data_IF_105159966355
#
_entry.id   IF_105159966355
#
_cell.length_a   1.000
_cell.length_b   1.000
_cell.length_c   1.000
_cell.angle_alpha   90.00
_cell.angle_beta   90.00
_cell.angle_gamma   90.00
#
_symmetry.space_group_name_H-M   'P 1'
#
loop_
_entity.id
_entity.type
_entity.pdbx_description
1 polymer ?
#
# COMPACT_ATOMS: atom_id res chain seq x y z
N UNK A 1 19.31 25.90 -39.39
CA UNK A 1 18.52 26.91 -40.20
C UNK A 1 17.01 26.69 -39.00
N UNK A 2 16.11 25.41 -39.22
CA UNK A 2 15.27 25.60 -38.56
C UNK A 2 15.59 25.93 -37.20
N UNK A 3 16.41 25.37 -36.55
CA UNK A 3 16.53 25.32 -34.63
C UNK A 3 16.68 26.26 -34.29
N UNK A 4 17.35 28.05 -35.11
CA UNK A 4 17.02 29.07 -34.87
C UNK A 4 15.56 29.91 -35.02
N UNK A 5 15.11 29.23 -36.01
CA UNK A 5 13.42 29.88 -36.26
C UNK A 5 12.67 29.54 -35.32
N UNK A 6 12.58 28.47 -34.70
CA UNK A 6 11.68 28.10 -33.73
C UNK A 6 11.47 28.90 -32.51
N UNK A 7 12.67 29.26 -31.53
CA UNK A 7 13.07 30.17 -30.59
C UNK A 7 12.73 31.57 -31.19
N UNK A 8 13.30 32.24 -32.39
CA UNK A 8 12.57 33.64 -32.53
C UNK A 8 10.91 33.64 -32.55
N UNK A 9 10.50 32.62 -33.40
CA UNK A 9 8.83 32.48 -33.41
C UNK A 9 8.35 32.58 -32.26
N UNK A 10 8.77 31.63 -31.05
CA UNK A 10 8.16 32.16 -29.64
C UNK A 10 8.66 33.15 -29.36
N UNK A 11 9.37 33.97 -29.58
CA UNK A 11 10.18 35.49 -28.82
C UNK A 11 9.13 36.41 -29.44
N UNK A 12 8.82 36.05 -31.01
CA UNK A 12 7.87 37.14 -31.79
C UNK A 12 6.58 36.70 -31.69
N UNK A 13 6.57 35.81 -30.85
CA UNK A 13 5.15 35.63 -30.47
C UNK A 13 3.79 34.88 -31.35
N UNK A 14 4.78 34.65 -32.56
CA UNK A 14 4.27 33.76 -33.64
C UNK A 14 3.80 32.13 -33.24
N UNK A 15 4.67 31.56 -32.32
CA UNK A 15 4.48 30.51 -31.51
C UNK A 15 3.63 30.66 -30.25
N UNK A 16 2.68 29.75 -29.92
CA UNK A 16 2.27 29.90 -28.40
C UNK A 16 2.63 29.05 -27.46
N UNK A 17 3.22 29.33 -26.41
CA UNK A 17 3.55 28.28 -25.60
C UNK A 17 2.41 28.05 -24.43
N UNK A 18 1.66 26.75 -24.49
CA UNK A 18 0.99 26.39 -23.54
C UNK A 18 1.75 25.71 -22.62
N UNK A 19 1.76 25.73 -21.29
CA UNK A 19 1.50 24.66 -19.85
C UNK A 19 0.82 23.79 -19.93
N UNK A 20 0.80 22.27 -19.72
CA UNK A 20 -0.26 21.36 -19.50
C UNK A 20 0.45 20.54 -18.24
N UNK A 21 0.26 20.46 -17.25
CA UNK A 21 0.13 19.98 -15.98
C UNK A 21 0.11 18.42 -16.24
N UNK A 22 0.54 17.27 -16.76
CA UNK A 22 -0.03 15.83 -17.04
C UNK A 22 0.33 14.88 -15.75
N UNK A 23 -0.48 13.91 -15.93
CA UNK A 23 -0.49 13.09 -14.83
C UNK A 23 0.76 12.16 -15.12
N UNK A 24 1.01 11.66 -16.35
CA UNK A 24 2.23 10.95 -17.11
C UNK A 24 3.15 11.80 -17.88
N UNK A 25 4.30 11.64 -17.67
CA UNK A 25 5.28 12.13 -18.72
C UNK A 25 4.93 11.82 -20.39
N UNK A 26 5.47 12.44 -20.99
CA UNK A 26 4.99 12.60 -22.62
C UNK A 26 6.17 11.51 -22.95
N UNK A 27 6.23 10.99 -23.93
CA UNK A 27 7.09 10.15 -24.83
C UNK A 27 8.40 10.83 -24.74
N UNK A 28 8.70 11.96 -25.19
CA UNK A 28 10.23 12.69 -25.08
C UNK A 28 10.83 12.99 -23.56
N UNK A 29 9.66 13.28 -22.53
CA UNK A 29 10.40 13.39 -21.12
C UNK A 29 10.22 12.04 -20.11
N UNK A 30 9.62 10.97 -21.39
CA UNK A 30 10.41 10.21 -21.23
C UNK A 30 11.61 9.34 -21.47
N UNK A 31 11.84 9.39 -22.29
CA UNK A 31 13.25 8.99 -22.85
C UNK A 31 14.09 10.28 -22.36
N UNK A 32 14.21 11.95 -21.88
CA UNK A 32 14.96 12.04 -21.48
C UNK A 32 15.39 11.43 -19.89
N UNK A 33 14.32 11.27 -18.87
CA UNK A 33 14.26 10.66 -17.93
C UNK A 33 14.96 8.99 -17.54
N UNK A 34 15.16 8.09 -18.96
CA UNK A 34 15.36 7.28 -19.48
C UNK A 34 17.03 7.21 -19.12
N UNK A 35 17.38 8.11 -19.88
CA UNK A 35 18.83 7.97 -20.80
C UNK A 35 19.76 8.79 -19.75
N UNK A 36 18.94 9.52 -18.72
CA UNK A 36 19.56 9.44 -17.06
C UNK A 36 19.98 8.11 -16.23
N UNK A 37 19.13 7.72 -16.59
CA UNK A 37 18.91 6.18 -16.09
C UNK A 37 20.19 5.03 -16.66
N UNK A 38 19.94 4.69 -18.02
CA UNK A 38 20.85 4.09 -19.00
C UNK A 38 22.06 4.37 -18.97
N UNK A 39 22.87 5.19 -18.82
CA UNK A 39 24.09 5.50 -17.98
C UNK A 39 24.13 4.91 -16.50
N UNK A 40 23.17 3.95 -15.50
CA UNK A 40 23.65 3.52 -14.67
C UNK A 40 23.78 1.74 -14.62
N UNK A 41 23.06 1.85 -15.83
CA UNK A 41 22.17 -0.19 -16.23
C UNK A 41 23.95 -1.10 -16.19
N UNK A 42 24.74 0.12 -16.80
CA UNK A 42 25.74 -0.10 -17.65
C UNK A 42 27.11 -0.30 -16.27
N UNK A 43 26.88 0.24 -15.19
CA UNK A 43 27.85 -0.25 -14.36
C UNK A 43 27.59 -1.63 -13.20
N UNK A 44 28.41 -2.48 -13.54
CA UNK A 44 28.53 -3.70 -13.24
C UNK A 44 28.96 -4.63 -12.07
N UNK A 45 29.11 -3.11 -10.83
CA UNK A 45 29.42 -3.19 -9.76
C UNK A 45 29.06 -2.91 -8.73
N UNK A 46 27.69 -2.72 -8.70
CA UNK A 46 26.40 -2.17 -8.10
C UNK A 46 26.30 -3.24 -7.10
N UNK A 47 26.25 -3.41 -5.81
CA UNK A 47 25.51 -4.30 -4.52
C UNK A 47 23.60 -4.56 -5.29
N UNK A 48 23.62 -5.66 -4.80
CA UNK A 48 21.97 -5.69 -5.17
C UNK A 48 20.83 -5.01 -4.27
N UNK A 49 21.85 -4.75 -3.61
CA UNK A 49 20.60 -3.11 -2.25
C UNK A 49 20.68 -2.47 -2.97
N UNK A 50 21.93 -1.22 -3.57
CA UNK A 50 21.59 -0.01 -4.48
C UNK A 50 20.69 -0.13 -5.92
N UNK A 51 21.05 -1.33 -6.46
CA UNK A 51 20.22 -1.34 -7.00
C UNK A 51 18.19 -1.23 -7.08
N UNK A 52 18.34 -1.42 -6.06
CA UNK A 52 16.90 -2.28 -5.68
C UNK A 52 16.54 -0.77 -4.94
N UNK A 53 17.28 -0.36 -4.48
CA UNK A 53 17.16 1.39 -4.21
C UNK A 53 16.51 2.84 -5.02
N UNK A 54 17.55 2.34 -6.08
CA UNK A 54 17.06 3.28 -7.73
C UNK A 54 16.07 2.65 -8.40
N UNK A 55 15.84 1.08 -8.38
CA UNK A 55 14.82 0.99 -9.20
C UNK A 55 13.14 1.63 -8.56
N UNK A 56 13.47 1.74 -7.37
CA UNK A 56 12.18 1.79 -6.64
C UNK A 56 11.75 3.51 -6.73
N UNK A 57 13.03 4.10 -7.38
CA UNK A 57 13.08 5.77 -7.64
C UNK A 57 12.25 5.64 -8.69
N UNK A 58 12.19 4.97 -9.78
CA UNK A 58 11.10 5.14 -11.26
C UNK A 58 9.89 5.04 -11.16
N UNK A 59 8.90 5.96 -11.84
CA UNK A 59 7.98 6.24 -12.08
C UNK A 59 6.89 4.62 -12.41
N UNK A 60 5.77 4.28 -11.48
CA UNK A 60 5.36 2.35 -11.74
C UNK A 60 4.27 2.66 -12.93
N UNK A 61 4.49 3.80 -14.00
CA UNK A 61 3.44 3.12 -15.01
C UNK A 61 4.93 3.11 -16.37
N UNK A 62 6.01 3.66 -16.31
CA UNK A 62 7.04 3.03 -16.88
C UNK A 62 7.96 1.53 -16.51
N UNK A 63 7.98 1.54 -15.53
CA UNK A 63 8.50 0.24 -14.77
C UNK A 63 7.78 -0.85 -15.29
N UNK A 64 6.41 -0.79 -15.22
CA UNK A 64 5.12 -2.29 -15.74
C UNK A 64 5.37 -2.30 -17.53
N UNK A 65 5.61 -1.06 -18.11
CA UNK A 65 6.32 -1.84 -19.53
C UNK A 65 7.49 -1.90 -19.93
N UNK A 66 8.41 -2.30 -18.97
CA UNK A 66 10.04 -2.21 -19.30
C UNK A 66 10.20 -3.73 -18.80
N UNK A 67 10.09 -4.01 -17.20
CA UNK A 67 9.93 -5.18 -16.28
C UNK A 67 9.05 -6.23 -16.36
N UNK A 68 8.00 -5.90 -16.78
CA UNK A 68 7.02 -6.96 -16.79
C UNK A 68 6.69 -6.59 -15.25
N UNK A 69 5.46 -7.74 -14.76
CA UNK A 69 4.96 -7.26 -13.30
C UNK A 69 5.67 -8.49 -12.45
N UNK A 70 7.21 -9.20 -12.37
CA UNK A 70 7.60 -9.88 -11.86
C UNK A 70 8.61 -9.69 -10.62
N UNK A 71 8.85 -8.18 -10.96
CA UNK A 71 10.45 -7.61 -9.57
C UNK A 71 9.52 -6.86 -9.07
N UNK A 72 8.21 -6.67 -8.48
CA UNK A 72 7.76 -5.79 -7.03
C UNK A 72 7.92 -6.46 -5.99
N UNK A 73 7.37 -7.74 -5.68
CA UNK A 73 7.64 -8.58 -4.35
C UNK A 73 9.22 -8.83 -4.35
N UNK A 74 10.44 -8.87 -4.92
CA UNK A 74 11.59 -8.76 -4.55
C UNK A 74 11.95 -7.55 -4.10
N UNK A 75 11.48 -6.38 -4.12
CA UNK A 75 11.72 -5.03 -3.91
C UNK A 75 11.08 -4.54 -2.35
N UNK A 76 10.09 -5.95 -1.73
CA UNK A 76 9.29 -5.29 -0.78
C UNK A 76 9.79 -6.32 0.49
N UNK A 77 9.93 -5.70 1.82
CA UNK A 77 10.52 -6.06 3.07
C UNK A 77 8.67 -6.88 3.39
N UNK A 78 9.11 -8.30 3.93
CA UNK A 78 8.39 -9.13 4.12
C UNK A 78 7.83 -8.64 5.66
N UNK A 79 8.61 -8.32 6.47
CA UNK A 79 8.40 -7.82 7.91
C UNK A 79 7.93 -6.83 7.47
N UNK A 80 8.23 -5.96 7.26
CA UNK A 80 7.51 -4.49 7.08
C UNK A 80 6.29 -4.70 6.31
N UNK A 81 5.85 -6.30 5.30
CA UNK A 81 4.50 -5.82 5.62
C UNK A 81 3.74 -6.14 6.41
N UNK A 82 4.05 -7.33 6.75
CA UNK A 82 3.51 -7.93 8.51
C UNK A 82 3.36 -7.00 9.37
N UNK A 83 4.28 -5.86 9.74
CA UNK A 83 4.08 -5.10 10.67
C UNK A 83 3.12 -3.71 9.80
N UNK A 84 2.99 -3.48 8.63
CA UNK A 84 2.10 -2.94 8.13
C UNK A 84 0.87 -3.00 8.36
N UNK A 85 0.28 -4.45 7.76
CA UNK A 85 -1.13 -5.03 8.02
C UNK A 85 -1.33 -5.20 9.67
N UNK A 86 -0.29 -5.51 10.61
CA UNK A 86 -1.18 -5.65 11.72
C UNK A 86 -1.15 -4.14 12.34
N UNK A 87 -0.57 -2.89 12.12
CA UNK A 87 -1.24 -1.70 11.84
C UNK A 87 -2.53 -1.37 11.55
N UNK A 88 -3.05 -1.43 10.05
CA UNK A 88 -4.18 -0.86 9.13
C UNK A 88 -5.39 -2.09 10.16
N UNK A 89 -5.00 -2.86 10.34
CA UNK A 89 -5.89 -3.84 11.11
C UNK A 89 -6.12 -3.29 12.61
N UNK A 90 -5.36 -2.55 13.02
CA UNK A 90 -5.77 -2.35 14.52
C UNK A 90 -5.53 -3.28 15.52
N UNK A 91 -4.52 -4.06 15.14
CA UNK A 91 -4.55 -5.53 15.91
C UNK A 91 -3.27 -5.27 17.07
N UNK A 92 -2.42 -3.92 16.74
CA UNK A 92 -1.51 -3.89 17.52
C UNK A 92 -1.69 -3.29 18.70
N UNK A 93 -1.00 -3.58 19.87
CA UNK A 93 -1.80 -3.13 21.14
C UNK A 93 -1.78 -1.64 21.78
N UNK A 94 -0.95 -0.88 20.57
CA UNK A 94 -1.25 0.92 20.98
C UNK A 94 -2.39 0.60 20.24
N UNK A 95 -2.71 -0.28 19.64
CA UNK A 95 -4.31 0.75 18.64
C UNK A 95 -5.60 0.01 19.01
N UNK A 96 -5.40 -0.36 19.79
CA UNK A 96 -6.75 -1.77 20.62
C UNK A 96 -7.29 -0.20 21.27
N UNK A 97 -8.91 -0.57 20.86
CA UNK A 97 -10.00 0.14 21.50
C UNK A 97 -10.00 0.15 22.60
N UNK A 98 -9.91 1.26 23.49
CA UNK A 98 -9.86 1.30 25.54
C UNK A 98 -11.16 1.26 25.69
N UNK A 99 -12.41 1.80 24.75
CA UNK A 99 -13.60 2.40 25.31
C UNK A 99 -14.94 2.27 24.43
N UNK A 100 -15.96 2.18 24.48
CA UNK A 100 -17.17 1.98 23.59
C UNK A 100 -17.11 2.58 22.26
N UNK A 101 -16.53 3.92 22.86
CA UNK A 101 -16.25 5.16 21.10
C UNK A 101 -15.31 4.27 20.35
N UNK A 102 -14.20 3.64 20.76
CA UNK A 102 -12.84 2.82 20.12
C UNK A 102 -13.57 1.88 19.52
N UNK A 103 -14.46 1.33 19.84
CA UNK A 103 -14.87 0.23 18.75
C UNK A 103 -16.08 0.48 18.03
N UNK A 104 -16.65 1.85 17.88
CA UNK A 104 -17.06 2.53 17.09
C UNK A 104 -16.93 2.95 16.20
N UNK A 105 -14.98 3.60 16.73
CA UNK A 105 -14.37 4.11 15.58
C UNK A 105 -13.80 3.11 14.46
N UNK A 106 -13.75 1.84 15.06
CA UNK A 106 -13.05 0.51 14.52
C UNK A 106 -14.15 -0.06 13.51
N UNK A 107 -15.47 -0.06 13.92
CA UNK A 107 -16.51 -0.48 12.97
C UNK A 107 -16.59 0.73 11.76
N UNK A 108 -16.45 1.75 11.79
CA UNK A 108 -15.92 3.10 10.80
C UNK A 108 -15.30 2.81 9.97
N UNK A 109 -13.65 2.72 10.69
CA UNK A 109 -12.60 2.38 9.96
C UNK A 109 -12.39 1.22 8.72
N UNK A 110 -12.58 0.43 9.48
CA UNK A 110 -12.72 -1.31 9.51
C UNK A 110 -13.47 -1.88 8.51
N UNK A 111 -14.50 -1.25 8.46
CA UNK A 111 -16.08 -2.07 8.34
C UNK A 111 -16.75 -3.02 8.70
N UNK A 112 -16.89 -3.75 8.62
CA UNK A 112 -17.71 -5.45 8.95
C UNK A 112 -16.86 -5.93 9.95
N UNK A 113 -17.37 -6.16 11.15
CA UNK A 113 -16.38 -6.92 12.07
C UNK A 113 -17.23 -7.98 12.50
N UNK A 114 -16.77 -9.30 13.16
CA UNK A 114 -17.52 -10.23 13.55
C UNK A 114 -16.72 -9.52 15.26
N UNK A 115 -17.82 -10.53 16.37
CA UNK A 115 -17.16 -10.24 17.66
C UNK A 115 -16.08 -10.59 18.30
N UNK A 116 -15.91 -11.84 17.54
CA UNK A 116 -14.36 -12.08 18.13
C UNK A 116 -12.95 -11.30 17.44
N UNK A 117 -13.71 -10.64 16.10
CA UNK A 117 -12.44 -9.57 15.34
C UNK A 117 -12.52 -8.25 16.13
N UNK A 118 -13.64 -7.66 16.87
CA UNK A 118 -13.53 -6.83 17.64
C UNK A 118 -12.45 -6.96 19.07
N UNK A 119 -13.44 -8.29 19.82
CA UNK A 119 -12.41 -8.77 20.70
C UNK A 119 -11.09 -8.80 20.55
N UNK A 120 -10.43 -9.27 19.34
CA UNK A 120 -8.88 -9.27 18.96
C UNK A 120 -8.56 -7.74 18.88
N UNK A 121 -8.89 -6.61 18.83
CA UNK A 121 -8.29 -5.09 18.47
C UNK A 121 -8.85 -4.26 19.82
N UNK A 122 -9.56 -4.88 20.79
CA UNK A 122 -9.71 -4.02 22.14
C UNK A 122 -8.69 -4.77 23.38
N UNK A 123 -8.70 -3.89 23.95
CA UNK A 123 -7.79 -4.19 25.34
C UNK A 123 -7.87 -5.41 26.10
N UNK A 124 -7.09 -5.78 27.06
CA UNK A 124 -7.34 -7.16 27.57
C UNK A 124 -8.20 -7.01 28.75
N UNK A 125 -9.35 -7.99 28.99
CA UNK A 125 -10.18 -7.19 30.40
C UNK A 125 -11.60 -6.23 29.87
N UNK A 126 -11.51 -6.00 29.19
CA UNK A 126 -12.58 -5.66 27.97
C UNK A 126 -13.67 -5.91 27.86
N UNK A 127 -15.30 -5.55 28.42
CA UNK A 127 -16.21 -6.39 28.38
C UNK A 127 -17.42 -6.14 27.12
N UNK A 128 -16.50 -6.49 25.91
CA UNK A 128 -16.67 -6.17 24.90
C UNK A 128 -18.25 -6.57 24.47
N UNK A 129 -18.68 -7.64 25.02
CA UNK A 129 -20.39 -7.87 24.87
C UNK A 129 -21.03 -6.39 25.30
N UNK A 130 -20.74 -5.86 26.33
CA UNK A 130 -21.81 -5.11 27.49
C UNK A 130 -21.39 -3.58 26.48
N UNK A 131 -20.06 -3.29 25.82
CA UNK A 131 -19.67 -2.60 25.00
C UNK A 131 -20.78 -2.35 23.63
N UNK A 132 -21.01 -3.38 22.88
CA UNK A 132 -21.73 -3.97 21.57
C UNK A 132 -23.11 -3.87 21.77
N UNK A 133 -23.57 -4.04 23.16
CA UNK A 133 -25.31 -3.80 23.52
C UNK A 133 -25.28 -2.70 23.85
N UNK A 134 -24.67 -1.54 24.62
CA UNK A 134 -24.82 -0.39 24.69
C UNK A 134 -24.45 0.48 23.26
N UNK A 135 -23.93 0.05 22.47
CA UNK A 135 -23.74 0.96 21.29
C UNK A 135 -24.79 0.09 20.12
N UNK A 136 -25.34 -0.59 20.13
CA UNK A 136 -26.79 -1.04 19.87
C UNK A 136 -27.67 -0.35 20.37
N UNK A 137 -28.12 -0.35 21.76
CA UNK A 137 -28.83 0.61 22.14
C UNK A 137 -29.17 1.89 21.61
N UNK A 138 -27.90 2.21 21.49
CA UNK A 138 -27.61 4.31 21.43
C UNK A 138 -27.79 4.45 19.38
N UNK A 139 -28.10 3.17 19.01
CA UNK A 139 -28.05 2.92 17.36
C UNK A 139 -26.75 2.83 16.52
N UNK A 140 -25.63 3.16 17.54
CA UNK A 140 -24.59 3.57 16.60
C UNK A 140 -23.63 2.32 16.16
N UNK A 141 -24.22 0.98 16.51
CA UNK A 141 -23.66 0.06 15.45
C UNK A 141 -25.17 -0.59 15.38
N UNK A 142 -24.52 -1.02 14.36
CA UNK A 142 -25.99 -2.18 13.63
C UNK A 142 -25.38 -3.96 14.01
N UNK A 143 -25.82 -4.91 14.07
CA UNK A 143 -25.68 -6.31 13.69
C UNK A 143 -26.33 -6.43 12.06
N UNK A 144 -25.85 -7.03 11.08
CA UNK A 144 -26.15 -7.24 9.86
C UNK A 144 -25.49 -9.22 9.47
N UNK A 145 -26.12 -9.75 8.36
CA UNK A 145 -25.31 -11.10 8.14
C UNK A 145 -25.09 -10.67 6.86
N UNK A 146 -23.07 -10.76 7.03
CA UNK A 146 -22.35 -10.94 5.93
C UNK A 146 -21.94 -12.22 5.24
N UNK A 147 -22.13 -12.63 4.46
CA UNK A 147 -21.34 -13.96 3.98
C UNK A 147 -21.64 -15.34 5.47
N UNK A 148 -22.93 -14.75 5.77
CA UNK A 148 -23.94 -16.14 6.66
C UNK A 148 -23.14 -16.15 8.05
N UNK A 149 -22.53 -15.07 8.34
CA UNK A 149 -22.16 -14.91 9.58
C UNK A 149 -22.41 -13.26 10.28
N UNK A 150 -22.69 -13.63 11.07
CA UNK A 150 -23.48 -12.06 11.91
C UNK A 150 -22.00 -11.54 12.34
N UNK A 151 -22.38 -10.06 11.49
CA UNK A 151 -21.30 -8.94 11.75
C UNK A 151 -21.50 -7.41 12.07
N UNK A 152 -20.82 -7.09 12.61
CA UNK A 152 -21.14 -5.31 13.41
C UNK A 152 -20.74 -4.47 12.27
N UNK A 153 -21.51 -3.30 12.10
CA UNK A 153 -21.12 -2.64 11.19
C UNK A 153 -21.74 -0.95 12.12
N UNK A 154 -20.87 0.22 11.80
CA UNK A 154 -21.47 1.35 12.10
C UNK A 154 -22.57 1.63 11.29
N UNK A 155 -24.12 2.70 12.07
CA UNK A 155 -25.08 2.54 11.89
C UNK A 155 -24.90 3.89 10.30
N UNK A 156 -23.87 4.23 10.10
CA UNK A 156 -23.50 5.41 8.97
C UNK A 156 -23.37 4.94 8.04
N UNK A 157 -22.90 3.26 7.78
CA UNK A 157 -23.03 2.95 6.51
C UNK A 157 -23.60 1.62 6.31
N UNK A 158 -25.05 1.57 7.03
CA UNK A 158 -26.64 0.73 6.53
C UNK A 158 -26.44 0.76 5.64
N UNK A 159 -26.94 2.19 4.82
CA UNK A 159 -27.28 2.31 3.16
C UNK A 159 -25.95 1.31 2.38
N UNK A 160 -24.70 1.43 2.45
CA UNK A 160 -23.44 0.75 1.56
C UNK A 160 -23.84 -0.91 1.94
N UNK A 161 -24.29 -1.40 2.97
CA UNK A 161 -24.18 -2.82 3.35
C UNK A 161 -25.51 -2.94 2.80
N UNK A 162 -26.26 -2.31 2.28
CA UNK A 162 -27.94 -2.68 2.38
C UNK A 162 -27.88 -3.01 0.33
N UNK A 163 -27.50 -1.76 0.18
CA UNK A 163 -27.23 -1.26 -1.34
C UNK A 163 -26.23 -2.09 -2.48
N UNK A 164 -25.27 -2.62 -1.26
CA UNK A 164 -24.13 -3.58 -1.95
C UNK A 164 -24.41 -4.75 -1.85
N UNK A 165 -24.91 -5.48 -0.61
CA UNK A 165 -24.91 -6.60 -0.36
C UNK A 165 -26.10 -6.95 -0.32
N UNK A 166 -26.99 -6.21 -0.02
CA UNK A 166 -28.99 -7.10 0.41
C UNK A 166 -28.94 -7.24 1.56
N UNK A 167 -27.89 -6.64 2.57
CA UNK A 167 -28.57 -6.86 4.13
C UNK A 167 -29.42 -6.02 4.52
N UNK A 168 -30.32 -6.51 5.46
CA UNK A 168 -31.19 -6.77 6.36
C UNK A 168 -31.20 -5.49 6.98
N UNK A 169 -32.13 -4.54 7.34
CA UNK A 169 -30.99 -3.42 8.28
C UNK A 169 -32.38 -3.37 9.53
N UNK A 170 -32.07 -3.22 11.12
CA UNK A 170 -32.80 -3.29 11.64
C UNK A 170 -33.73 -1.76 11.71
N UNK A 171 -35.20 -1.64 12.11
CA UNK A 171 -35.70 -0.32 12.30
C UNK A 171 -34.77 0.64 13.21
N UNK A 172 -35.50 1.39 12.78
CA UNK A 172 -34.91 2.79 13.70
C UNK A 172 -33.97 3.79 13.75
N UNK A 173 -33.25 3.49 12.49
CA UNK A 173 -32.33 4.31 11.88
C UNK A 173 -32.68 5.31 11.66
N UNK A 174 -31.73 6.88 11.53
CA UNK A 174 -32.12 7.62 11.10
C UNK A 174 -32.20 7.59 9.84
N UNK A 175 -33.03 8.47 8.93
CA UNK A 175 -33.51 8.63 7.78
C UNK A 175 -32.17 8.59 6.93
N UNK A 176 -31.34 9.70 7.60
CA UNK A 176 -29.95 9.94 7.12
C UNK A 176 -29.04 8.94 6.49
N UNK A 177 -28.90 7.73 7.48
CA UNK A 177 -28.22 6.97 7.46
C UNK A 177 -28.37 5.92 6.14
N UNK A 178 -29.93 6.15 5.82
CA UNK A 178 -30.68 4.79 4.94
C UNK A 178 -30.49 5.86 3.44
N UNK A 179 -29.75 6.49 3.38
CA UNK A 179 -29.46 7.42 1.87
C UNK A 179 -28.33 6.62 1.30
N UNK A 180 -28.58 6.07 0.10
CA UNK A 180 -28.02 5.26 -0.77
C UNK A 180 -26.50 5.95 -1.05
N UNK A 181 -26.07 5.41 -1.42
CA UNK A 181 -24.66 5.57 -2.44
C UNK A 181 -24.74 5.15 -3.81
N UNK A 182 -23.72 5.78 -5.17
CA UNK A 182 -23.95 5.76 -6.43
C UNK A 182 -23.35 4.15 -6.54
N UNK A 183 -22.20 4.54 -5.78
CA UNK A 183 -21.04 2.95 -6.12
C UNK A 183 -20.84 2.02 -4.93
N UNK A 184 -22.14 1.60 -4.58
CA UNK A 184 -21.77 1.10 -2.58
C UNK A 184 -20.64 -0.26 -2.67
N UNK A 185 -20.62 -0.87 -3.62
CA UNK A 185 -19.50 -2.15 -3.85
C UNK A 185 -18.32 -1.55 -4.15
N UNK A 186 -18.18 -0.53 -4.98
CA UNK A 186 -17.07 -0.31 -4.64
C UNK A 186 -16.26 0.93 -3.85
N UNK A 187 -17.49 1.33 -2.83
CA UNK A 187 -17.21 2.28 -1.53
C UNK A 187 -16.40 1.00 -0.43
N UNK A 188 -17.01 -0.30 -0.86
CA UNK A 188 -16.56 -1.45 0.45
C UNK A 188 -15.33 -1.90 0.07
N UNK A 189 -15.11 -1.84 -1.64
CA UNK A 189 -14.02 -2.68 -2.21
C UNK A 189 -12.55 -1.44 -1.49
N UNK A 190 -12.88 -0.01 -1.64
CA UNK A 190 -12.13 0.55 -1.39
C UNK A 190 -11.64 0.65 -0.03
N UNK A 191 -12.63 0.62 0.44
CA UNK A 191 -12.34 0.58 2.56
C UNK A 191 -11.53 -0.68 2.86
N UNK A 192 -12.05 -1.62 2.16
CA UNK A 192 -11.33 -2.93 2.37
C UNK A 192 -9.50 -2.93 1.53
N UNK A 193 -8.91 -2.62 0.56
CA UNK A 193 -7.93 -1.94 0.13
C UNK A 193 -7.42 -1.33 1.01
N UNK A 194 -7.69 0.21 1.66
CA UNK A 194 -7.22 0.77 2.48
C UNK A 194 -6.85 0.54 4.00
N UNK A 195 -7.22 -0.92 4.54
CA UNK A 195 -7.12 -1.38 5.63
C UNK A 195 -6.66 -2.63 5.45
N UNK A 196 -6.51 -2.90 4.50
CA UNK A 196 -5.66 -4.70 4.37
C UNK A 196 -4.54 -4.23 3.36
N UNK A 197 -3.15 -5.16 3.81
CA UNK A 197 -2.16 -5.43 2.31
C UNK A 197 -2.44 -6.17 1.09
N UNK A 198 -1.38 -6.71 0.73
CA UNK A 198 -1.84 -7.30 -0.51
C UNK A 198 -3.28 -8.27 -0.90
N UNK A 199 -4.42 -8.46 -1.24
CA UNK A 199 -5.44 -9.14 -0.94
C UNK A 199 -5.61 -9.77 -2.34
N UNK A 200 -5.84 -10.86 -2.52
CA UNK A 200 -6.82 -11.45 -3.69
C UNK A 200 -8.25 -11.17 -4.03
N UNK A 201 -8.63 -11.14 -5.48
CA UNK A 201 -10.18 -11.11 -5.59
C UNK A 201 -11.22 -11.92 -4.65
N UNK A 202 -10.54 -13.34 -4.46
CA UNK A 202 -11.45 -14.46 -3.76
C UNK A 202 -11.03 -14.18 -1.96
N UNK A 203 -10.39 -13.55 -1.57
CA UNK A 203 -10.30 -13.12 -0.01
C UNK A 203 -11.14 -12.22 0.18
N UNK A 204 -11.29 -10.86 -0.89
CA UNK A 204 -12.46 -10.02 -0.78
C UNK A 204 -13.85 -10.71 -1.05
N UNK A 205 -13.80 -11.09 -2.19
CA UNK A 205 -15.19 -11.93 -2.23
C UNK A 205 -16.35 -13.05 -1.37
N UNK A 206 -15.17 -14.06 -0.48
CA UNK A 206 -14.91 -14.19 0.53
C UNK A 206 -15.59 -13.61 1.68
N UNK A 207 -15.08 -12.51 2.31
CA UNK A 207 -15.03 -11.21 2.76
C UNK A 207 -16.12 -10.26 3.12
N UNK A 208 -16.91 -10.50 1.37
CA UNK A 208 -18.39 -9.91 1.35
C UNK A 208 -19.45 -10.72 1.24
N UNK A 209 -18.99 -11.89 0.74
CA UNK A 209 -19.97 -13.21 0.76
C UNK A 209 -20.65 -12.66 -0.97
N UNK A 210 -19.84 -12.26 -1.82
CA UNK A 210 -20.50 -12.02 -3.47
C UNK A 210 -19.74 -12.42 -3.93
N UNK A 211 -20.45 -12.66 -5.42
CA UNK A 211 -19.48 -13.34 -6.34
C UNK A 211 -18.27 -12.57 -6.73
N UNK A 212 -17.30 -13.39 -7.39
CA UNK A 212 -15.22 -12.71 -7.41
C UNK A 212 -15.93 -11.80 -8.96
N UNK A 213 -16.81 -11.87 -9.63
CA UNK A 213 -17.12 -10.95 -11.02
C UNK A 213 -17.40 -9.84 -10.55
N UNK A 214 -18.38 -9.99 -9.73
CA UNK A 214 -18.79 -8.11 -9.01
C UNK A 214 -17.51 -7.73 -8.19
N UNK A 215 -16.62 -8.19 -7.36
CA UNK A 215 -15.52 -7.90 -7.36
C UNK A 215 -14.39 -7.59 -7.88
N UNK A 216 -14.30 -7.99 -9.02
CA UNK A 216 -13.23 -8.16 -10.40
C UNK A 216 -13.58 -6.36 -11.17
N UNK A 217 -15.32 -6.60 -11.36
CA UNK A 217 -15.69 -5.20 -11.64
C UNK A 217 -15.68 -3.80 -11.23
N UNK A 218 -16.07 -4.15 -9.47
CA UNK A 218 -15.48 -2.94 -8.71
C UNK A 218 -13.83 -2.44 -8.54
N UNK A 219 -13.13 -3.59 -8.18
CA UNK A 219 -11.58 -3.18 -8.65
C UNK A 219 -11.41 -2.62 -10.02
N UNK A 220 -11.88 -2.81 -11.38
CA UNK A 220 -11.55 -2.23 -11.99
C UNK A 220 -12.01 -1.08 -12.27
N UNK A 221 -13.35 -1.02 -11.55
CA UNK A 221 -13.47 0.95 -11.60
C UNK A 221 -12.37 1.40 -10.84
N UNK A 222 -12.19 0.91 -9.31
CA UNK A 222 -10.78 1.23 -8.68
C UNK A 222 -9.60 1.76 -9.34
N UNK A 223 -9.50 0.95 -10.09
CA UNK A 223 -8.23 0.97 -10.64
C UNK A 223 -8.11 1.92 -11.85
N UNK A 224 -8.98 1.63 -12.57
CA UNK A 224 -9.00 3.43 -13.86
C UNK A 224 -8.94 4.55 -13.04
N UNK A 225 -9.34 4.93 -11.98
CA UNK A 225 -9.31 6.20 -10.80
C UNK A 225 -7.74 5.84 -10.58
N UNK A 226 -7.29 4.83 -10.34
CA UNK A 226 -5.78 4.84 -9.57
C UNK A 226 -5.83 4.54 -7.82
N UNK A 227 -7.34 4.54 -7.36
CA UNK A 227 -6.92 3.95 -6.04
C UNK A 227 -6.60 2.68 -5.40
N UNK A 228 -6.48 1.90 -6.49
CA UNK A 228 -6.30 0.15 -6.47
C UNK A 228 -5.39 -0.24 -7.56
N UNK A 229 -4.18 -0.79 -7.36
CA UNK A 229 -2.98 -1.31 -7.98
C UNK A 229 -2.99 -3.04 -8.34
N UNK A 230 -3.47 -3.65 -9.59
CA UNK A 230 -3.06 -5.06 -9.14
C UNK A 230 -1.77 -4.83 -9.79
N UNK A 231 -1.32 -6.39 -9.68
CA UNK A 231 0.04 -6.42 -8.82
C UNK A 231 0.62 -8.07 -8.40
N UNK A 232 1.70 -7.80 -7.90
CA UNK A 232 2.16 -9.09 -7.38
C UNK A 232 2.96 -8.53 -6.49
N UNK A 233 2.84 -8.78 -5.15
CA UNK A 233 2.81 -7.56 -3.71
C UNK A 233 3.47 -8.35 -2.75
N UNK A 234 3.22 -9.39 -2.50
CA UNK A 234 3.24 -10.17 -1.44
C UNK A 234 4.80 -10.96 -1.20
N UNK A 235 5.91 -10.77 -1.10
CA UNK A 235 6.92 -11.57 -0.92
C UNK A 235 6.59 -13.28 -0.72
N UNK A 236 6.92 -13.88 -1.69
CA UNK A 236 7.02 -15.17 -1.74
C UNK A 236 5.83 -15.76 -1.92
N UNK A 237 4.57 -14.87 -2.22
CA UNK A 237 3.50 -15.36 -2.52
C UNK A 237 2.82 -15.65 -4.32
N UNK A 238 1.97 -16.03 -4.68
CA UNK A 238 1.90 -16.07 -6.16
C UNK A 238 0.19 -15.35 -6.62
N UNK A 239 0.20 -15.39 -8.00
CA UNK A 239 -1.54 -14.56 -8.52
C UNK A 239 -1.29 -13.54 -8.10
N UNK A 240 -2.42 -13.12 -9.19
CA UNK A 240 -2.40 -11.32 -8.90
C UNK A 240 -3.05 -11.10 -7.46
N UNK A 241 -2.80 -9.79 -7.09
CA UNK A 241 -3.05 -9.27 -5.88
C UNK A 241 -3.45 -8.20 -6.24
N UNK A 242 -4.47 -7.65 -5.29
CA UNK A 242 -4.87 -5.99 -5.41
C UNK A 242 -4.17 -5.09 -3.92
N UNK A 243 -4.08 -4.09 -4.09
CA UNK A 243 -3.62 -3.17 -2.77
C UNK A 243 -4.17 -1.52 -3.16
N UNK A 244 -4.13 -0.94 -1.95
CA UNK A 244 -4.28 0.61 -2.09
C UNK A 244 -3.40 1.22 -2.77
N UNK A 245 -3.53 2.53 -3.15
CA UNK A 245 -1.76 3.10 -3.93
C UNK A 245 -1.12 4.00 -2.78
N UNK A 246 -2.18 4.17 -1.79
CA UNK A 246 -1.55 5.17 -0.63
C UNK A 246 -0.66 4.03 0.48
N UNK A 247 -1.38 3.07 0.34
CA UNK A 247 -0.82 1.48 1.03
C UNK A 247 0.10 1.05 0.51
N UNK A 248 0.25 0.36 -0.76
CA UNK A 248 1.34 0.61 -1.73
C UNK A 248 2.93 1.43 -1.61
N UNK A 249 2.78 2.46 -1.42
CA UNK A 249 3.34 3.72 -1.37
C UNK A 249 4.18 3.27 -0.08
N UNK A 250 3.39 3.50 1.24
CA UNK A 250 3.53 3.28 2.68
C UNK A 250 4.65 2.04 2.91
N UNK A 251 3.94 0.90 1.91
CA UNK A 251 4.71 -0.20 2.09
C UNK A 251 6.04 -0.04 1.24
N UNK A 252 6.33 0.73 0.27
CA UNK A 252 7.36 0.91 -0.51
C UNK A 252 8.88 1.82 0.32
N UNK A 253 8.11 2.80 0.65
CA UNK A 253 8.47 3.85 1.57
C UNK A 253 9.65 3.55 2.98
N UNK A 254 8.66 2.52 3.74
CA UNK A 254 8.93 1.88 5.01
C UNK A 254 10.16 0.81 4.54
N UNK A 255 9.80 -0.24 3.43
CA UNK A 255 10.99 -1.30 2.84
C UNK A 255 12.32 -0.34 2.44
N UNK A 256 12.15 0.49 1.36
CA UNK A 256 13.26 1.06 1.30
C UNK A 256 14.23 2.06 2.43
N UNK A 257 13.57 2.42 3.35
CA UNK A 257 13.95 2.93 4.61
C UNK A 257 14.65 2.00 5.18
N UNK A 258 14.24 0.78 5.67
CA UNK A 258 14.83 -0.60 6.04
C UNK A 258 16.08 -1.24 5.58
N UNK A 259 15.84 -0.75 4.31
CA UNK A 259 17.54 -1.46 3.45
C UNK A 259 18.35 -0.19 3.30
N UNK A 260 17.83 0.88 3.82
CA UNK A 260 18.84 1.85 3.70
C UNK A 260 19.68 2.19 5.12
N UNK A 261 19.10 1.59 6.17
CA UNK A 261 19.67 1.38 7.42
C UNK A 261 20.20 0.18 7.51
N UNK A 262 20.16 -0.58 6.74
CA UNK A 262 21.20 -1.84 6.17
C UNK A 262 22.53 -1.62 5.56
N UNK A 263 22.31 -0.71 4.97
CA UNK A 263 23.49 0.42 4.31
C UNK A 263 23.97 1.52 4.19
N UNK A 264 23.71 1.75 6.26
CA UNK A 264 24.34 3.44 6.46
C UNK A 264 25.83 3.30 6.38
N UNK A 265 26.26 4.64 6.47
CA UNK A 265 27.43 4.65 5.46
C UNK A 265 28.46 4.43 7.42
N UNK A 266 29.27 3.47 7.62
CA UNK A 266 29.84 3.52 8.33
C UNK A 266 30.83 4.37 8.92
N UNK A 267 30.98 4.47 10.30
CA UNK A 267 31.86 5.86 11.16
C UNK A 267 33.60 5.20 9.96
N UNK A 268 34.07 6.76 9.28
CA UNK A 268 35.52 6.29 8.94
C UNK A 268 36.26 5.58 9.11
N UNK A 269 36.63 5.74 10.92
CA UNK A 269 37.21 4.59 11.39
C UNK A 269 36.97 3.30 11.54
N UNK A 270 35.85 2.87 11.13
CA UNK A 270 35.13 1.79 10.76
C UNK A 270 35.77 1.12 9.33
N UNK A 271 35.36 1.72 8.57
CA UNK A 271 36.36 1.70 7.02
C UNK A 271 37.83 1.65 7.19
N UNK A 272 38.52 2.28 7.84
CA UNK A 272 39.87 1.91 8.14
C UNK A 272 39.81 0.63 8.50
N UNK A 273 39.78 0.23 9.60
CA UNK A 273 39.82 -0.83 10.52
C UNK A 273 39.71 -1.72 8.85
N UNK A 274 38.72 -2.20 8.38
CA UNK A 274 38.10 -3.16 7.64
C UNK A 274 39.09 -3.30 6.36
N UNK A 275 39.53 -1.63 5.75
CA UNK A 275 40.61 -1.83 4.79
C UNK A 275 42.00 -2.15 4.85
N UNK A 276 42.34 -1.72 6.48
CA UNK A 276 43.14 -2.64 6.54
C UNK A 276 43.66 -3.97 6.88
N UNK A 277 42.16 -4.29 7.37
CA UNK A 277 42.43 -5.91 7.71
C UNK A 277 42.48 -6.43 6.28
N UNK A 278 41.76 -6.01 5.21
CA UNK A 278 41.14 -6.48 4.17
C UNK A 278 42.35 -6.41 3.37
N UNK A 279 43.42 -5.64 3.25
CA UNK A 279 44.54 -5.26 2.71
C UNK A 279 45.48 -6.40 3.07
N UNK A 280 45.42 -6.87 4.34
CA UNK A 280 46.41 -7.57 5.16
C UNK A 280 47.24 -6.74 5.64
N UNK A 281 47.45 -5.91 5.73
CA UNK A 281 48.13 -4.91 6.48
C UNK A 281 48.54 -4.82 8.10
N UNK A 282 47.33 -5.28 8.48
CA UNK A 282 47.53 -5.38 10.25
C UNK A 282 47.86 -7.08 10.71
N UNK A 283 47.87 -8.05 9.23
CA UNK A 283 47.82 -9.17 9.61
C UNK A 283 49.54 -9.73 9.88
N UNK A 284 50.48 -10.31 10.71
CA UNK A 284 51.41 -10.61 10.96
C UNK A 284 51.70 -10.78 9.59
N UNK A 285 53.20 -10.92 8.73
CA UNK A 285 53.60 -11.52 8.02
C UNK A 285 54.34 -12.99 8.19
N UNK A 286 53.52 -13.96 7.78
CA UNK A 286 54.64 -15.44 7.66
C UNK A 286 55.24 -15.55 6.60
N UNK A 287 56.10 -16.56 7.12
CA UNK A 287 57.20 -16.92 6.28
C UNK A 287 58.20 -15.97 5.47
N UNK A 288 58.66 -16.32 4.31
CA UNK A 288 59.81 -15.47 3.91
C UNK A 288 59.58 -14.41 3.56
N UNK A 289 58.68 -13.89 3.51
CA UNK A 289 57.93 -12.24 3.18
C UNK A 289 58.24 -11.41 4.94
N UNK A 290 58.35 -12.31 6.09
CA UNK A 290 58.32 -11.13 7.21
C UNK A 290 60.10 -11.47 7.36
N UNK A 291 61.58 -11.45 6.37
CA UNK A 291 62.39 -12.05 6.65
C UNK A 291 63.39 -10.30 5.61
N UNK A 292 62.26 -9.85 4.89
CA UNK A 292 62.47 -8.55 4.26
C UNK A 292 61.91 -7.37 5.41
#
# INVERSE_FOLDING_TARGET
>A
PALLQVPREIRSRDIRVVTVDSRTPSPFASALLFEYVGNFIYEGDAPLAERRAQALTVDPLQLRQLLGEAELRELLDADVLAELELQLQHVDPERHAKHPDGVHELVLRLGDLTRDEIAARTIAGAHVAEWLEDLTRERRVVSVNVANETRFIAAEDAAKYRDALGSVMPQGLPDAFLIGEARPLAALTRRYARTHGPFTVSDLARRLGVGPALVQGALGELAVVGTVVEGEFRPGGHGREWIDAGVLRTLRQRSLARLRKEVEPVEQSALARFAVAWHGIDAPRSGEAALL
#
